data_IF_623011699985
#
_entry.id   IF_623011699985
#
_cell.length_a   1.000
_cell.length_b   1.000
_cell.length_c   1.000
_cell.angle_alpha   90.00
_cell.angle_beta   90.00
_cell.angle_gamma   90.00
#
_symmetry.space_group_name_H-M   'P 1'
#
loop_
_entity.id
_entity.type
_entity.pdbx_description
1 polymer ?
#
# COMPACT_ATOMS: atom_id res chain seq x y z
N UNK A 1 0.30 4.70 6.06
CA UNK A 1 2.13 4.53 6.68
C UNK A 1 2.38 4.57 5.41
N UNK A 2 3.92 4.61 5.20
CA UNK A 2 5.02 5.52 4.09
C UNK A 2 4.66 4.36 3.29
N UNK A 3 4.58 3.15 3.32
CA UNK A 3 5.00 1.89 2.71
C UNK A 3 3.80 1.70 1.64
N UNK A 4 2.52 2.19 2.40
CA UNK A 4 1.12 1.62 1.60
C UNK A 4 0.94 2.78 1.34
N UNK A 5 1.04 3.91 1.84
CA UNK A 5 0.83 5.22 0.67
C UNK A 5 1.46 5.38 -0.74
N UNK A 6 2.98 4.87 -0.70
CA UNK A 6 3.49 4.28 -1.68
C UNK A 6 3.02 3.36 -2.77
N UNK A 7 2.72 2.29 -1.91
CA UNK A 7 2.07 0.87 -3.16
C UNK A 7 0.82 1.73 -3.88
N UNK A 8 0.08 2.36 -3.02
CA UNK A 8 -1.40 3.30 -3.66
C UNK A 8 -1.15 4.31 -4.14
N UNK A 9 0.17 4.45 -4.67
CA UNK A 9 0.79 5.44 -5.88
C UNK A 9 -0.02 4.97 -7.37
N UNK A 10 0.64 3.84 -7.33
CA UNK A 10 -0.52 3.53 -8.52
C UNK A 10 -2.53 3.24 -8.03
N UNK A 11 -2.94 4.36 -8.42
CA UNK A 11 -4.43 4.35 -8.48
C UNK A 11 -4.90 3.94 -9.05
N UNK A 12 -6.43 3.00 -8.72
CA UNK A 12 -7.29 2.41 -9.55
C UNK A 12 -8.79 3.56 -9.28
N UNK A 13 -9.48 3.50 -10.17
CA UNK A 13 -10.70 3.40 -10.43
C UNK A 13 -11.78 2.16 -9.70
N UNK A 14 -12.25 2.42 -8.13
CA UNK A 14 -12.37 1.37 -7.56
C UNK A 14 -14.05 1.39 -8.14
N UNK A 15 -14.98 2.16 -8.89
CA UNK A 15 -15.81 2.54 -9.39
C UNK A 15 -16.55 1.24 -10.67
N UNK A 16 -15.26 0.68 -11.02
CA UNK A 16 -15.48 -0.03 -12.38
C UNK A 16 -15.23 0.23 -13.53
N UNK A 17 -14.51 1.83 -13.68
CA UNK A 17 -14.86 2.17 -14.94
C UNK A 17 -13.34 1.78 -15.81
N UNK A 18 -12.39 1.07 -15.06
CA UNK A 18 -11.36 1.00 -15.76
C UNK A 18 -10.31 1.83 -15.64
N UNK A 19 -10.53 2.69 -15.22
CA UNK A 19 -9.27 4.01 -14.87
C UNK A 19 -7.95 3.65 -13.75
N UNK A 20 -6.97 3.68 -14.31
CA UNK A 20 -5.84 3.60 -13.52
C UNK A 20 -4.76 5.38 -13.86
N UNK A 21 -4.17 5.63 -12.39
CA UNK A 21 -3.45 6.44 -12.61
C UNK A 21 -2.17 6.49 -11.67
N UNK A 22 -0.82 6.38 -12.04
CA UNK A 22 0.43 6.45 -11.24
C UNK A 22 0.54 8.02 -10.85
N UNK A 23 -0.07 7.92 -9.68
CA UNK A 23 0.53 9.35 -8.74
C UNK A 23 1.48 9.55 -8.56
N UNK A 24 2.16 8.91 -9.15
CA UNK A 24 4.33 9.33 -9.03
C UNK A 24 4.51 10.30 -10.33
N UNK A 25 3.79 10.43 -11.40
CA UNK A 25 3.38 11.76 -11.98
C UNK A 25 3.21 12.39 -11.79
N UNK A 26 2.14 13.11 -10.70
CA UNK A 26 1.99 14.28 -10.17
C UNK A 26 2.67 14.83 -9.18
N UNK A 27 2.97 16.01 -9.81
CA UNK A 27 3.55 17.10 -8.79
C UNK A 27 3.33 17.33 -7.40
N UNK A 28 1.84 17.60 -7.59
CA UNK A 28 0.93 17.63 -6.16
C UNK A 28 0.88 16.97 -5.06
N UNK A 29 1.13 15.30 -5.64
CA UNK A 29 0.36 14.21 -4.80
C UNK A 29 2.14 13.73 -4.45
N UNK A 30 3.48 13.93 -4.85
CA UNK A 30 4.88 13.80 -4.68
C UNK A 30 5.01 14.55 -3.76
N UNK A 31 4.51 15.91 -3.77
CA UNK A 31 4.91 17.02 -2.99
C UNK A 31 4.06 16.60 -1.76
N UNK A 32 3.24 16.16 -1.40
CA UNK A 32 2.22 15.87 -0.26
C UNK A 32 2.70 14.67 0.17
N UNK A 33 3.31 13.23 -0.18
CA UNK A 33 4.06 12.33 0.24
C UNK A 33 5.29 12.58 1.03
N UNK A 34 6.56 13.62 0.07
CA UNK A 34 7.30 13.92 0.30
C UNK A 34 6.64 14.38 1.97
N UNK A 35 5.84 15.27 2.12
CA UNK A 35 5.55 16.26 3.15
C UNK A 35 4.55 15.16 4.33
N UNK A 36 4.07 14.76 4.48
CA UNK A 36 3.50 13.89 5.43
C UNK A 36 4.03 12.35 5.96
N UNK A 37 5.02 12.41 4.88
CA UNK A 37 6.30 11.40 5.60
C UNK A 37 8.03 11.87 5.70
N UNK A 38 7.54 12.97 5.42
CA UNK A 38 8.90 14.14 6.04
C UNK A 38 10.26 13.36 5.51
N UNK A 39 10.05 13.30 3.99
CA UNK A 39 10.91 12.59 3.59
C UNK A 39 12.32 13.64 2.91
N UNK A 40 13.61 12.97 2.80
CA UNK A 40 14.61 14.10 2.66
C UNK A 40 15.07 14.30 1.36
N UNK A 41 13.79 14.75 -0.08
CA UNK A 41 14.08 14.69 -0.99
C UNK A 41 13.44 16.42 -1.30
N UNK A 42 13.86 16.94 -2.17
CA UNK A 42 13.63 18.43 -2.88
C UNK A 42 13.37 18.64 -3.65
N UNK A 43 13.42 17.39 -5.05
CA UNK A 43 13.14 17.19 -6.26
C UNK A 43 12.19 16.58 -6.61
N UNK A 44 11.53 16.52 -7.51
CA UNK A 44 10.61 15.12 -8.33
C UNK A 44 11.65 14.43 -8.74
N UNK A 45 11.27 13.45 -8.76
CA UNK A 45 12.10 12.15 -9.42
C UNK A 45 12.41 12.39 -11.16
N UNK A 46 13.64 12.15 -11.33
CA UNK A 46 14.12 12.03 -12.89
C UNK A 46 12.98 10.76 -13.40
N UNK A 47 13.36 10.65 -15.01
CA UNK A 47 12.97 9.53 -15.39
C UNK A 47 13.49 8.52 -14.81
N UNK A 48 14.85 8.42 -14.96
CA UNK A 48 15.71 7.20 -14.19
C UNK A 48 15.02 6.73 -13.16
N UNK A 49 15.10 7.89 -11.85
CA UNK A 49 14.68 7.78 -10.38
C UNK A 49 12.71 7.18 -10.70
N UNK A 50 12.46 7.73 -11.79
CA UNK A 50 10.93 7.10 -11.73
C UNK A 50 11.12 5.71 -11.90
N UNK A 51 11.59 5.02 -12.85
CA UNK A 51 11.68 3.89 -13.15
C UNK A 51 12.65 2.82 -12.28
N UNK A 52 13.27 3.20 -11.16
CA UNK A 52 13.58 2.50 -9.70
C UNK A 52 12.77 2.53 -9.16
N UNK A 53 11.84 3.66 -8.92
CA UNK A 53 10.81 3.82 -8.21
C UNK A 53 9.23 2.88 -8.41
N UNK A 54 9.12 2.60 -9.57
CA UNK A 54 8.45 1.85 -10.33
C UNK A 54 8.46 0.21 -9.82
N UNK A 55 10.04 0.24 -10.45
CA UNK A 55 10.43 -1.46 -10.36
C UNK A 55 10.36 -1.72 -8.34
N UNK A 56 10.82 -1.20 -7.97
CA UNK A 56 10.41 -1.28 -6.15
C UNK A 56 8.97 -1.64 -6.21
N UNK A 57 8.13 -0.53 -6.40
CA UNK A 57 6.89 -0.72 -6.13
C UNK A 57 6.31 -1.89 -6.52
N UNK A 58 6.51 -2.52 -8.10
CA UNK A 58 6.36 -3.64 -8.11
C UNK A 58 6.31 -4.99 -7.14
N UNK A 59 8.02 -4.65 -6.79
CA UNK A 59 8.95 -5.82 -5.95
C UNK A 59 7.83 -6.05 -4.80
N UNK A 60 7.25 -4.59 -4.66
CA UNK A 60 6.48 -4.62 -2.91
C UNK A 60 5.14 -5.23 -2.90
N UNK A 61 4.52 -4.71 -4.06
CA UNK A 61 3.17 -5.26 -4.48
C UNK A 61 3.59 -6.72 -4.86
N UNK A 62 4.19 -7.56 -5.54
CA UNK A 62 4.61 -9.17 -5.42
C UNK A 62 4.68 -10.09 -3.97
N UNK A 63 5.73 -8.50 -2.68
CA UNK A 63 5.63 -9.53 -1.50
C UNK A 63 4.00 -9.40 -0.73
N UNK A 64 3.54 -7.86 -1.19
CA UNK A 64 2.48 -8.40 -0.64
C UNK A 64 1.27 -9.16 -1.29
N UNK A 65 1.05 -9.48 -2.59
CA UNK A 65 0.27 -10.80 -2.87
C UNK A 65 0.53 -12.26 -2.40
N UNK A 66 1.83 -12.12 -2.34
CA UNK A 66 2.34 -13.36 -1.71
C UNK A 66 1.85 -13.37 -0.23
N UNK A 67 1.93 -12.76 1.18
CA UNK A 67 1.59 -12.33 2.12
C UNK A 67 -0.23 -12.29 1.99
N UNK A 68 -0.38 -11.61 1.32
CA UNK A 68 -2.35 -11.56 1.24
C UNK A 68 -2.82 -12.98 0.76
N UNK A 69 -2.01 -14.16 -0.27
CA UNK A 69 -2.70 -15.20 -0.38
C UNK A 69 -1.89 -16.30 0.55
N UNK A 70 -1.72 -15.89 1.61
CA UNK A 70 -1.25 -16.45 3.45
C UNK A 70 0.02 -17.76 2.82
N UNK A 71 1.07 -17.26 2.32
CA UNK A 71 2.09 -17.96 1.98
C UNK A 71 3.48 -16.52 2.54
N UNK A 72 4.29 -17.98 3.45
CA UNK A 72 5.31 -17.17 4.32
C UNK A 72 6.19 -16.46 2.72
N UNK A 73 7.06 -14.96 3.44
CA UNK A 73 7.65 -14.52 2.76
C UNK A 73 9.01 -15.79 2.32
N UNK A 74 9.50 -15.47 1.27
CA UNK A 74 10.49 -16.28 0.63
C UNK A 74 12.11 -15.52 1.18
N UNK A 75 13.31 -16.24 1.25
CA UNK A 75 14.65 -16.16 1.57
C UNK A 75 14.61 -14.70 0.37
N UNK A 76 14.41 -15.26 -1.23
CA UNK A 76 14.70 -14.18 -2.04
C UNK A 76 14.32 -13.35 -1.75
N UNK A 77 13.08 -12.67 -1.01
CA UNK A 77 12.15 -11.42 -1.11
C UNK A 77 12.89 -10.45 0.07
N UNK A 78 13.57 -11.39 1.26
CA UNK A 78 13.77 -11.07 2.19
C UNK A 78 15.16 -10.35 1.58
N UNK A 79 15.89 -10.92 1.11
CA UNK A 79 17.36 -10.38 0.63
C UNK A 79 16.79 -9.24 -0.35
N UNK A 80 15.97 -9.12 -1.18
CA UNK A 80 15.68 -8.26 -2.41
C UNK A 80 15.49 -6.76 -1.32
N UNK A 81 14.60 -7.02 0.13
CA UNK A 81 13.88 -5.98 0.02
C UNK A 81 15.02 -5.32 1.09
N UNK A 82 16.42 -6.41 1.66
CA UNK A 82 17.28 -5.51 2.33
C UNK A 82 18.49 -5.03 1.26
N UNK A 83 18.58 -5.19 0.01
CA UNK A 83 18.51 -4.28 -1.25
C UNK A 83 18.72 -3.26 -1.36
N UNK A 84 17.30 -2.68 -1.11
CA UNK A 84 16.67 -1.69 -1.46
C UNK A 84 16.77 -1.08 -0.21
N UNK A 85 16.87 -1.50 1.03
CA UNK A 85 17.47 -0.36 2.47
C UNK A 85 18.74 -0.13 2.09
N UNK A 86 19.75 -1.33 2.09
CA UNK A 86 21.22 -0.29 1.62
C UNK A 86 21.02 0.70 0.92
N UNK A 87 20.72 0.79 -0.05
CA UNK A 87 20.76 2.21 -0.44
C UNK A 87 20.75 3.02 -0.29
N UNK A 88 20.40 3.41 1.13
CA UNK A 88 19.90 4.48 2.21
C UNK A 88 20.06 4.16 3.44
N UNK A 89 21.95 4.44 3.37
CA UNK A 89 22.41 4.27 4.93
C UNK A 89 21.52 5.40 6.51
N UNK A 90 21.67 4.44 6.85
CA UNK A 90 20.79 5.26 8.39
C UNK A 90 21.95 5.49 9.42
N UNK A 91 21.93 6.62 10.08
CA UNK A 91 22.82 7.02 10.97
C UNK A 91 22.16 7.13 12.27
N UNK A 92 22.84 6.58 13.48
CA UNK A 92 22.00 6.36 14.72
C UNK A 92 22.02 7.91 15.38
N UNK A 93 21.19 8.44 15.92
CA UNK A 93 20.98 9.91 16.65
C UNK A 93 20.45 9.43 17.99
N UNK A 94 21.31 10.04 19.27
CA UNK A 94 20.12 10.05 20.22
C UNK A 94 19.81 11.29 20.25
N UNK A 95 18.50 11.32 21.06
CA UNK A 95 17.11 11.99 21.07
C UNK A 95 16.65 12.29 22.58
N UNK A 96 16.49 13.22 22.83
CA UNK A 96 15.76 13.70 24.34
C UNK A 96 14.16 13.83 23.63
N UNK A 97 13.37 13.08 24.19
CA UNK A 97 12.27 13.46 24.66
C UNK A 97 11.58 14.75 25.58
N UNK A 98 10.20 15.02 25.17
CA UNK A 98 10.02 16.08 25.91
C UNK A 98 9.60 15.82 27.50
N UNK A 99 9.71 14.42 27.63
CA UNK A 99 9.59 13.69 29.35
C UNK A 99 10.59 13.57 29.71
N UNK A 100 11.92 13.90 29.59
CA UNK A 100 13.47 13.64 29.70
C UNK A 100 13.59 12.24 29.53
N UNK A 101 13.16 11.09 28.82
CA UNK A 101 13.60 9.91 28.16
C UNK A 101 14.47 10.17 27.10
N UNK A 102 15.61 9.56 27.28
CA UNK A 102 16.32 9.04 25.99
C UNK A 102 16.09 7.86 25.08
N UNK A 103 15.72 8.51 23.86
CA UNK A 103 15.26 7.70 22.71
C UNK A 103 16.84 7.33 21.40
N UNK A 104 16.79 6.52 21.02
CA UNK A 104 17.76 6.48 19.91
C UNK A 104 17.04 6.34 18.55
N UNK A 105 17.06 7.11 17.84
CA UNK A 105 16.78 7.71 16.29
C UNK A 105 17.85 7.53 15.23
N UNK A 106 16.75 7.39 13.88
CA UNK A 106 18.08 7.07 12.89
C UNK A 106 17.86 8.31 12.17
N UNK A 107 18.85 8.28 11.58
CA UNK A 107 18.97 9.98 10.70
C UNK A 107 19.24 9.19 9.27
N UNK A 108 18.38 9.18 8.00
CA UNK A 108 19.11 9.29 6.53
C UNK A 108 20.12 10.30 6.12
N UNK A 109 21.40 9.28 5.82
CA UNK A 109 22.79 10.10 5.31
C UNK A 109 22.24 10.94 4.28
N UNK A 110 21.63 9.85 3.40
CA UNK A 110 21.84 10.35 2.32
C UNK A 110 20.23 11.61 1.68
N UNK A 111 20.23 12.22 1.08
CA UNK A 111 19.26 13.34 0.42
C UNK A 111 18.67 12.48 -1.10
N UNK A 112 17.36 12.68 -1.28
CA UNK A 112 17.30 12.42 -2.92
C UNK A 112 16.32 10.56 -3.00
N UNK A 113 15.59 10.47 -3.82
CA UNK A 113 15.02 9.17 -4.36
C UNK A 113 15.38 7.78 -3.63
N UNK A 114 16.88 7.82 -3.96
CA UNK A 114 17.66 6.33 -3.57
C UNK A 114 17.28 6.18 -2.13
N UNK A 115 16.86 7.91 -1.35
CA UNK A 115 16.91 7.53 0.17
C UNK A 115 15.86 7.14 0.45
N UNK A 116 14.87 7.99 -0.01
CA UNK A 116 13.28 7.55 -0.31
C UNK A 116 12.93 6.35 -0.65
N UNK A 117 13.27 5.64 -1.63
CA UNK A 117 12.89 3.98 -1.64
C UNK A 117 13.44 3.31 -0.11
N UNK A 118 14.71 3.61 0.26
CA UNK A 118 15.18 3.03 1.61
C UNK A 118 14.04 3.26 3.23
N UNK A 119 14.00 4.34 2.79
CA UNK A 119 13.03 4.83 4.16
C UNK A 119 11.37 3.55 3.56
N UNK A 120 11.22 3.82 2.82
CA UNK A 120 10.01 3.16 2.26
C UNK A 120 9.95 1.58 2.63
N UNK A 121 11.33 1.25 1.69
CA UNK A 121 11.23 -0.64 1.98
C UNK A 121 11.57 -0.78 3.74
N UNK A 122 12.31 0.34 4.75
CA UNK A 122 12.46 0.31 5.91
C UNK A 122 11.33 0.35 6.65
N UNK A 123 10.43 1.23 5.95
CA UNK A 123 8.75 1.27 6.76
C UNK A 123 8.22 0.18 6.65
N UNK A 124 8.39 -0.70 5.25
CA UNK A 124 7.50 -1.91 5.14
C UNK A 124 8.43 -2.85 6.12
N UNK A 125 9.80 -2.80 5.90
CA UNK A 125 10.46 -4.01 6.84
C UNK A 125 10.05 -4.14 8.25
N UNK A 126 9.89 -2.37 9.22
CA UNK A 126 9.45 -2.44 10.69
C UNK A 126 7.31 -3.23 10.33
N UNK A 127 7.04 -3.27 9.69
CA UNK A 127 5.50 -3.63 9.70
C UNK A 127 5.60 -4.77 9.41
N UNK A 128 6.82 -5.43 8.86
CA UNK A 128 6.54 -7.14 8.50
C UNK A 128 7.59 -7.60 9.76
N UNK A 129 8.27 -7.26 10.66
CA UNK A 129 9.01 -7.37 11.69
C UNK A 129 8.66 -7.30 13.40
N UNK A 130 7.72 -6.30 13.32
CA UNK A 130 7.13 -5.73 14.58
C UNK A 130 5.65 -5.72 14.59
N UNK A 131 5.15 -5.91 13.10
CA UNK A 131 3.58 -5.90 13.24
C UNK A 131 3.52 -7.42 13.16
N UNK A 132 1.98 -7.52 12.68
CA UNK A 132 1.82 -8.71 11.94
C UNK A 132 1.36 -8.75 10.28
N UNK A 133 2.46 -9.33 9.97
CA UNK A 133 2.19 -9.56 8.31
C UNK A 133 1.07 -10.18 7.69
N UNK A 134 0.37 -10.82 8.82
CA UNK A 134 -0.70 -11.62 8.48
C UNK A 134 -2.00 -10.53 7.59
N UNK A 135 -1.69 -9.15 8.63
CA UNK A 135 -2.87 -7.74 8.71
C UNK A 135 -2.72 -6.82 7.42
N UNK A 136 -1.58 -7.23 6.31
CA UNK A 136 -1.31 -6.84 4.95
C UNK A 136 -2.49 -7.51 3.96
N UNK A 137 -3.35 -6.87 3.28
CA UNK A 137 -4.37 -7.16 2.80
C UNK A 137 -4.79 -6.18 1.30
N UNK A 138 -5.35 -7.38 0.35
CA UNK A 138 -5.55 -6.42 -0.65
C UNK A 138 -6.99 -6.23 -1.14
N UNK A 139 -7.52 -4.96 -1.11
CA UNK A 139 -8.96 -4.71 -1.04
C UNK A 139 -9.59 -5.75 -2.12
N UNK A 140 -10.84 -6.51 -1.83
CA UNK A 140 -11.36 -7.64 -2.21
C UNK A 140 -12.65 -7.00 -3.68
N UNK A 141 -12.70 -5.65 -3.86
CA UNK A 141 -13.45 -5.07 -5.04
C UNK A 141 -11.81 -5.28 -6.11
N UNK A 142 -12.63 -6.35 -6.79
CA UNK A 142 -11.52 -6.27 -8.00
C UNK A 142 -11.47 -5.36 -8.75
N UNK A 143 -12.00 -3.98 -8.90
CA UNK A 143 -11.64 -2.48 -9.41
C UNK A 143 -10.83 -1.76 -8.47
N UNK A 144 -10.85 -2.18 -7.49
CA UNK A 144 -9.75 -1.03 -6.49
C UNK A 144 -8.50 -1.57 -5.99
N UNK A 145 -8.65 -2.94 -6.11
CA UNK A 145 -7.06 -3.52 -5.64
C UNK A 145 -6.09 -2.68 -4.76
N UNK A 146 -6.66 -1.62 -4.21
CA UNK A 146 -5.94 -1.03 -2.82
C UNK A 146 -5.56 -1.98 -1.84
N UNK A 147 -4.32 -1.68 -0.99
CA UNK A 147 -3.40 -2.31 -0.17
C UNK A 147 -3.98 -1.51 0.86
N UNK A 148 -3.65 -2.14 1.75
CA UNK A 148 -3.53 -1.76 3.47
C UNK A 148 -3.42 -2.50 4.45
N UNK A 149 -3.23 -2.20 5.40
CA UNK A 149 -3.05 -2.84 6.76
C UNK A 149 -4.47 -2.81 8.02
N UNK A 150 -4.96 -4.09 8.04
CA UNK A 150 -5.62 -4.35 8.90
C UNK A 150 -5.87 -4.10 10.31
N UNK A 151 -5.62 -2.78 10.77
CA UNK A 151 -5.49 -2.45 12.51
C UNK A 151 -6.74 -2.89 13.24
N UNK A 152 -8.30 -3.42 12.51
CA UNK A 152 -9.03 -3.80 13.10
C UNK A 152 -8.80 -5.10 14.24
N UNK A 153 -9.37 -4.84 15.17
CA UNK A 153 -9.69 -6.21 16.64
C UNK A 153 -9.74 -7.48 16.03
N UNK A 154 -10.68 -7.95 14.72
CA UNK A 154 -11.22 -9.15 14.79
C UNK A 154 -10.05 -9.37 13.23
N UNK A 155 -9.77 -8.41 12.86
CA UNK A 155 -9.00 -8.93 11.58
C UNK A 155 -9.71 -9.47 10.27
N UNK A 156 -11.20 -8.61 10.24
CA UNK A 156 -12.36 -8.56 8.73
C UNK A 156 -12.37 -8.52 7.80
N UNK A 157 -11.32 -7.34 8.07
CA UNK A 157 -11.95 -6.64 7.21
C UNK A 157 -11.34 -7.05 5.68
N UNK A 158 -12.47 -6.12 4.40
CA UNK A 158 -12.49 -7.24 3.19
C UNK A 158 -12.20 -6.17 2.15
N UNK A 159 -12.68 -5.14 2.26
CA UNK A 159 -12.24 -4.05 1.89
C UNK A 159 -11.58 -2.76 2.42
N UNK A 160 -11.01 -2.15 1.76
CA UNK A 160 -10.12 -0.92 2.30
C UNK A 160 -10.75 0.21 3.22
N UNK A 161 -11.85 0.41 2.65
CA UNK A 161 -13.04 1.17 3.65
C UNK A 161 -14.23 0.81 3.37
N UNK A 162 -15.16 0.73 4.48
CA UNK A 162 -16.30 -0.02 4.81
C UNK A 162 -17.51 1.12 3.92
N UNK A 163 -17.24 2.40 3.78
CA UNK A 163 -18.22 3.02 3.42
C UNK A 163 -18.34 3.40 2.11
N UNK A 164 -17.09 3.08 1.44
CA UNK A 164 -16.83 3.01 -0.04
C UNK A 164 -16.62 1.93 -0.75
N UNK A 165 -15.86 0.93 -0.53
CA UNK A 165 -15.43 -0.18 -1.33
C UNK A 165 -16.95 -1.13 -0.76
N UNK A 166 -16.78 -1.16 0.57
CA UNK A 166 -18.05 -2.34 1.17
C UNK A 166 -19.10 -1.81 0.93
N UNK A 167 -19.68 -0.98 0.74
CA UNK A 167 -21.13 -0.34 0.51
C UNK A 167 -21.39 -0.41 -0.83
N UNK A 168 -20.09 0.18 -1.69
CA UNK A 168 -20.46 -0.34 -3.36
C UNK A 168 -20.48 -1.75 -3.66
N UNK A 169 -19.79 -2.75 -2.87
CA UNK A 169 -19.99 -3.99 -2.83
C UNK A 169 -21.55 -5.27 -2.37
N UNK A 170 -21.67 -4.58 -1.51
CA UNK A 170 -23.11 -4.37 -1.02
C UNK A 170 -24.30 -4.18 -2.06
N UNK A 171 -24.18 -3.13 -2.28
CA UNK A 171 -25.10 -2.68 -3.35
C UNK A 171 -25.17 -3.67 -4.80
N UNK A 172 -23.87 -4.02 -5.09
CA UNK A 172 -23.79 -4.90 -6.31
C UNK A 172 -24.02 -6.11 -6.36
N UNK A 173 -24.17 -6.99 -5.22
CA UNK A 173 -24.31 -8.06 -4.70
C UNK A 173 -25.79 -7.63 -4.33
N UNK A 174 -26.69 -6.83 -3.95
CA UNK A 174 -27.70 -6.92 -3.95
C UNK A 174 -28.92 -6.48 -5.22
N UNK A 175 -28.22 -5.97 -6.17
CA UNK A 175 -28.46 -5.89 -7.42
C UNK A 175 -28.72 -7.01 -7.95
N UNK A 176 -27.41 -7.52 -8.44
CA UNK A 176 -27.37 -9.29 -8.69
C UNK A 176 -28.11 -10.04 -8.49
N UNK A 177 -28.33 -10.29 -6.97
CA UNK A 177 -29.96 -11.01 -6.26
C UNK A 177 -31.38 -10.49 -7.11
N UNK A 178 -31.35 -9.56 -7.20
CA UNK A 178 -33.15 -9.20 -7.96
C UNK A 178 -33.01 -9.26 -9.03
N UNK A 179 -31.83 -9.10 -9.64
CA UNK A 179 -31.78 -9.83 -11.01
C UNK A 179 -32.20 -11.01 -11.34
N UNK A 180 -31.57 -11.73 -10.59
CA UNK A 180 -31.36 -13.22 -10.93
C UNK A 180 -33.28 -13.67 -10.25
N UNK A 181 -33.76 -13.12 -9.13
CA UNK A 181 -35.23 -13.17 -8.80
C UNK A 181 -36.21 -13.00 -9.80
N UNK A 182 -35.28 -11.39 -10.51
CA UNK A 182 -36.81 -10.82 -11.44
C UNK A 182 -36.73 -12.13 -12.97
N UNK A 183 -35.71 -12.64 -13.00
CA UNK A 183 -35.70 -13.75 -14.12
C UNK A 183 -36.38 -14.87 -13.95
N UNK A 184 -35.90 -15.54 -12.77
CA UNK A 184 -36.98 -16.74 -12.37
C UNK A 184 -38.13 -16.44 -12.22
N UNK A 185 -39.07 -15.23 -11.91
CA UNK A 185 -40.04 -15.29 -12.00
C UNK A 185 -40.69 -15.32 -13.32
N UNK A 186 -39.95 -14.86 -14.53
CA UNK A 186 -40.33 -14.60 -15.57
C UNK A 186 -40.23 -15.85 -17.00
N UNK A 187 -39.39 -17.13 -15.73
CA UNK A 187 -39.32 -18.18 -16.63
C UNK A 187 -40.44 -19.30 -16.05
N UNK A 188 -41.48 -18.74 -15.31
CA UNK A 188 -42.36 -19.42 -14.60
C UNK A 188 -43.73 -18.77 -14.67
N UNK A 189 -43.92 -18.05 -15.70
CA UNK A 189 -44.99 -17.54 -16.43
C UNK A 189 -45.76 -18.63 -17.78
N UNK A 190 -46.72 -19.11 -17.22
CA UNK A 190 -47.96 -20.26 -17.98
C UNK A 190 -48.46 -19.53 -19.14
N UNK A 191 -47.84 -19.61 -20.46
CA UNK A 191 -48.73 -19.43 -21.98
C UNK A 191 -49.63 -18.99 -21.88
#
# INVERSE_FOLDING_TARGET
>A
MLWDDFLNSEWRDWRGSGRSEDRLERKDWVEELIRNHRLRVSTLPTAQEMDKLRSFRSFLLSVVQHIAAGKTLLESQIKELNRWMEGGPLVRRLHAGMDGRMAIGYRPLESGWQGAIAEIAGSFAVTLAEGEASRIRICTNPDCLWVYYDDTRNRSKRYCDEKACGNLMKVRRYRAKKKQNDSSDKQDEPK
#
